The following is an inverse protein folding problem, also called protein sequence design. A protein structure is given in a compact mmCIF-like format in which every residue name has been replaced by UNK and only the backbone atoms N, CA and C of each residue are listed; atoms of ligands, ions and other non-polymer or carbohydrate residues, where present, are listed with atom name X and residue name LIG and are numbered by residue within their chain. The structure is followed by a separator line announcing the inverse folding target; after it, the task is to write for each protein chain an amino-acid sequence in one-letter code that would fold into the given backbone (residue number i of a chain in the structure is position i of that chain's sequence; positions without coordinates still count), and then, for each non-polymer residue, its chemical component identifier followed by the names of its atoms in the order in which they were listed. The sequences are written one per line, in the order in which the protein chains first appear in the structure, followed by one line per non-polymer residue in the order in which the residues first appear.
data_IF_738882455280
#
_entry.id   IF_738882455280
#
_cell.length_a   1.000
_cell.length_b   1.000
_cell.length_c   1.000
_cell.angle_alpha   90.00
_cell.angle_beta   90.00
_cell.angle_gamma   90.00
#
_symmetry.space_group_name_H-M   'P 1'
#
loop_
_entity.id
_entity.type
_entity.pdbx_description
1 polymer ?
#
# COMPACT_ATOMS: atom_id res chain seq x y z
N UNK A 1 13.31 -1.72 -11.70
CA UNK A 1 14.72 -0.83 -10.59
C UNK A 1 13.30 -0.71 -9.39
N UNK A 2 13.63 -1.78 -8.28
CA UNK A 2 12.68 -2.10 -6.96
C UNK A 2 13.71 -1.10 -5.90
N UNK A 3 12.99 0.64 -6.05
CA UNK A 3 13.53 1.16 -5.02
C UNK A 3 13.79 1.02 -3.80
N UNK A 4 14.70 0.65 -3.25
CA UNK A 4 15.09 0.47 -1.56
C UNK A 4 14.78 1.86 -0.71
N UNK A 5 14.10 2.82 -0.82
CA UNK A 5 13.40 3.99 -0.75
C UNK A 5 12.45 3.59 0.52
N UNK A 6 11.69 2.36 0.28
CA UNK A 6 10.37 1.94 1.17
C UNK A 6 10.93 1.39 2.70
N UNK A 7 12.45 1.29 3.08
CA UNK A 7 12.23 0.50 4.25
C UNK A 7 12.97 1.76 5.65
N UNK A 8 13.02 2.67 5.03
CA UNK A 8 12.92 3.99 6.09
C UNK A 8 11.66 4.51 6.24
N UNK A 9 10.56 4.65 5.04
CA UNK A 9 9.44 5.35 5.97
C UNK A 9 8.56 4.87 6.49
N UNK A 10 8.51 3.28 6.81
CA UNK A 10 7.52 2.47 7.11
C UNK A 10 6.88 2.80 8.74
N UNK A 11 8.15 2.84 9.41
CA UNK A 11 8.41 3.55 10.83
C UNK A 11 7.68 4.97 11.10
N UNK A 12 7.41 5.57 10.34
CA UNK A 12 6.45 7.01 10.23
C UNK A 12 5.26 6.97 9.35
N UNK A 13 4.26 7.86 10.31
CA UNK A 13 3.13 7.96 9.53
C UNK A 13 3.27 9.27 9.13
N UNK A 14 2.32 8.75 7.21
CA UNK A 14 2.75 9.12 6.05
C UNK A 14 1.07 8.77 5.24
N UNK A 15 1.47 9.33 3.96
CA UNK A 15 0.45 9.39 3.39
C UNK A 15 1.40 9.40 1.73
N UNK A 16 0.69 8.66 0.80
CA UNK A 16 1.06 8.27 -0.14
C UNK A 16 0.49 9.15 -1.70
N UNK A 17 0.84 10.66 -1.29
CA UNK A 17 0.26 11.83 -2.36
C UNK A 17 0.74 11.51 -3.69
N UNK A 18 1.37 10.42 -3.95
CA UNK A 18 2.23 10.21 -5.36
C UNK A 18 0.82 8.74 -6.09
N UNK A 19 -0.35 8.55 -4.75
CA UNK A 19 -1.14 7.68 -5.95
C UNK A 19 -1.99 8.32 -5.75
N UNK A 20 -2.96 7.87 -6.73
CA UNK A 20 -3.81 7.96 -7.22
C UNK A 20 -5.19 8.16 -6.05
N UNK A 21 -5.97 9.30 -6.37
CA UNK A 21 -7.31 9.15 -5.58
C UNK A 21 -8.64 8.67 -5.43
N UNK A 22 -8.49 8.03 -6.60
CA UNK A 22 -9.85 7.13 -6.74
C UNK A 22 -9.42 5.67 -6.85
N UNK A 23 -8.18 5.30 -6.39
CA UNK A 23 -7.80 3.72 -6.50
C UNK A 23 -7.00 3.14 -5.05
N UNK A 24 -7.44 2.46 -5.03
CA UNK A 24 -6.45 1.89 -3.56
C UNK A 24 -5.26 0.92 -4.07
N UNK A 25 -4.62 1.09 -2.32
CA UNK A 25 -3.27 0.62 -2.32
C UNK A 25 -3.53 -1.22 -2.26
N UNK A 26 -2.80 -2.27 -2.57
CA UNK A 26 -2.73 -3.21 -2.07
C UNK A 26 -1.42 -3.84 -1.64
N UNK A 27 -1.24 -3.80 -0.21
CA UNK A 27 -0.13 -4.84 0.48
C UNK A 27 -0.45 -5.99 0.79
N UNK A 28 0.38 -7.28 0.44
CA UNK A 28 0.71 -8.15 -0.11
C UNK A 28 1.68 -8.55 1.54
N UNK A 29 1.49 -9.19 2.14
CA UNK A 29 2.18 -9.48 3.52
C UNK A 29 3.20 -10.50 3.72
N UNK A 30 4.26 -10.96 3.45
CA UNK A 30 4.97 -11.96 2.80
C UNK A 30 5.56 -12.12 4.05
N UNK A 31 6.42 -13.70 4.22
CA UNK A 31 7.65 -14.22 5.07
C UNK A 31 6.82 -14.70 6.16
N UNK A 32 7.23 -14.83 7.23
CA UNK A 32 7.47 -15.64 8.86
C UNK A 32 7.61 -14.27 9.61
N UNK A 33 6.06 -13.52 10.23
CA UNK A 33 6.89 -12.82 11.32
C UNK A 33 5.37 -12.99 12.21
N UNK A 34 6.00 -12.37 13.35
CA UNK A 34 4.74 -12.38 14.64
C UNK A 34 4.46 -10.91 14.68
N UNK A 35 3.40 -10.45 15.64
CA UNK A 35 2.63 -9.07 15.74
C UNK A 35 2.43 -8.16 14.25
N UNK A 36 3.09 -6.91 14.58
CA UNK A 36 3.40 -6.09 13.60
C UNK A 36 1.44 -5.57 13.46
N UNK A 37 1.59 -4.09 13.69
CA UNK A 37 0.38 -3.35 12.80
C UNK A 37 0.18 -2.20 12.16
N UNK A 38 -0.94 -2.19 11.22
CA UNK A 38 -0.98 -1.29 10.42
C UNK A 38 -1.88 0.25 11.32
N UNK A 39 -1.53 0.94 11.50
CA UNK A 39 -2.02 2.28 12.01
C UNK A 39 -2.38 3.22 11.11
N UNK A 40 -4.17 3.72 11.06
CA UNK A 40 -4.25 4.33 10.28
C UNK A 40 -5.23 5.99 11.25
N UNK A 41 -4.33 7.09 11.69
CA UNK A 41 -4.63 7.94 12.55
C UNK A 41 -5.94 8.34 12.26
N UNK A 42 -6.36 8.29 11.63
CA UNK A 42 -7.65 9.29 11.02
C UNK A 42 -8.73 8.66 11.31
N UNK A 43 -8.79 7.21 11.39
CA UNK A 43 -9.71 6.05 11.41
C UNK A 43 -9.66 5.78 12.76
N UNK A 44 -8.56 6.21 13.41
CA UNK A 44 -7.94 5.99 14.78
C UNK A 44 -8.15 3.95 15.01
N UNK A 45 -7.18 3.55 14.04
CA UNK A 45 -7.51 1.93 13.67
C UNK A 45 -6.60 1.12 13.63
N UNK A 46 -6.33 0.42 14.62
CA UNK A 46 -5.24 -0.72 14.24
C UNK A 46 -5.26 -1.89 13.62
N UNK A 47 -5.24 -2.13 12.38
CA UNK A 47 -4.88 -3.51 12.17
C UNK A 47 -3.80 -4.71 12.09
N UNK A 48 -4.05 -5.09 12.66
CA UNK A 48 -3.35 -6.98 12.94
C UNK A 48 -3.23 -6.95 11.58
N UNK A 49 -1.71 -7.14 11.60
CA UNK A 49 -1.30 -7.71 10.59
C UNK A 49 -0.96 -9.39 10.23
N UNK A 50 -1.32 -9.71 9.47
CA UNK A 50 -1.31 -11.36 9.42
C UNK A 50 -0.21 -12.00 8.33
N UNK A 51 0.34 -13.11 8.45
CA UNK A 51 1.25 -13.85 7.18
C UNK A 51 -0.17 -14.18 6.24
N UNK A 52 0.39 -14.02 5.01
CA UNK A 52 -0.14 -14.28 3.71
C UNK A 52 -1.79 -13.23 4.01
N UNK A 53 -1.53 -12.31 4.15
CA UNK A 53 -3.11 -11.64 3.96
C UNK A 53 -2.33 -10.59 2.71
N UNK A 54 -3.35 -10.25 2.28
CA UNK A 54 -3.71 -8.48 1.76
C UNK A 54 -4.15 -7.68 2.55
N UNK A 55 -3.84 -6.56 2.79
CA UNK A 55 -4.73 -4.97 2.97
C UNK A 55 -4.75 -4.01 2.18
N UNK A 56 -6.06 -3.62 1.73
CA UNK A 56 -6.61 -2.79 0.73
C UNK A 56 -7.05 -1.39 1.45
N UNK A 57 -6.27 -0.31 0.78
CA UNK A 57 -6.62 0.81 1.44
C UNK A 57 -6.67 2.36 0.64
N UNK A 58 -7.13 3.09 0.81
CA UNK A 58 -6.55 4.46 -0.15
C UNK A 58 -5.79 5.03 0.68
N UNK A 59 -4.47 4.79 0.24
CA UNK A 59 -3.13 5.20 0.50
C UNK A 59 -2.56 6.94 0.47
N UNK A 60 -3.54 7.69 -0.17
CA UNK A 60 -3.48 8.69 -0.59
C UNK A 60 -4.48 9.84 0.46
N UNK A 61 -5.11 9.31 0.71
CA UNK A 61 -6.15 9.29 1.83
C UNK A 61 -5.98 8.94 3.31
N UNK A 62 -5.75 7.84 3.45
CA UNK A 62 -5.26 7.53 4.80
C UNK A 62 -3.72 8.07 4.98
N UNK A 63 -3.99 8.74 6.30
CA UNK A 63 -2.39 8.32 7.29
C UNK A 63 -2.05 7.00 7.47
N UNK A 64 -1.06 6.29 7.22
CA UNK A 64 -0.65 5.18 7.41
C UNK A 64 0.54 5.14 8.33
N UNK A 65 0.86 3.92 9.30
CA UNK A 65 2.76 3.50 9.78
C UNK A 65 2.45 2.18 9.92
N UNK A 66 3.43 1.25 9.82
CA UNK A 66 3.72 0.12 10.03
C UNK A 66 4.22 0.15 11.73
N UNK A 67 3.74 -1.11 12.62
CA UNK A 67 4.35 -1.38 13.67
C UNK A 67 5.38 -2.21 12.98
N UNK A 68 6.49 -2.56 14.04
CA UNK A 68 7.87 -3.41 14.27
C UNK A 68 6.62 -4.68 14.79
N UNK A 69 7.53 -6.18 13.59
CA UNK A 69 7.60 -7.04 13.84
C UNK A 69 8.79 -7.92 14.21
N UNK A 70 8.02 -9.07 14.83
CA UNK A 70 9.37 -9.73 15.28
C UNK A 70 9.23 -10.77 13.94
N UNK A 71 10.55 -11.20 13.66
CA UNK A 71 11.17 -12.22 12.41
C UNK A 71 11.37 -11.67 11.00
N UNK A 72 11.40 -11.74 9.85
CA UNK A 72 11.17 -11.56 8.79
C UNK A 72 10.05 -11.21 7.87
N UNK A 73 9.75 -9.94 7.53
CA UNK A 73 8.45 -9.69 7.18
C UNK A 73 9.12 -8.91 5.88
N UNK A 74 8.46 -9.52 4.66
CA UNK A 74 8.44 -9.00 3.62
C UNK A 74 6.96 -8.16 2.81
N UNK A 75 7.06 -7.44 1.75
CA UNK A 75 5.59 -6.90 1.47
C UNK A 75 5.64 -6.37 0.01
N UNK A 76 4.82 -6.70 -0.69
CA UNK A 76 4.75 -6.06 -2.21
C UNK A 76 3.51 -5.41 -2.08
N UNK A 77 3.76 -4.34 -2.87
CA UNK A 77 2.73 -2.95 -2.92
C UNK A 77 2.49 -2.80 -4.23
N UNK A 78 0.78 -2.78 -4.24
CA UNK A 78 0.71 -2.41 -5.25
C UNK A 78 -0.36 -1.39 -5.47
N UNK A 79 0.07 -0.36 -6.45
CA UNK A 79 -0.57 0.98 -6.48
C UNK A 79 -1.04 2.27 -7.95
N UNK A 80 -1.64 2.53 -7.99
CA UNK A 80 -1.74 3.30 -9.31
C UNK A 80 -1.34 4.48 -8.84
N UNK A 81 0.19 5.20 -9.54
CA UNK A 81 0.46 6.64 -9.50
C UNK A 81 -0.59 7.29 -10.40
N UNK A 82 -0.74 8.79 -9.55
CA UNK A 82 -1.83 9.80 -10.09
C UNK A 82 -1.56 10.03 -11.72
N UNK A 83 -0.36 10.06 -12.47
CA UNK A 83 -0.65 10.34 -13.36
C UNK A 83 -0.68 9.28 -14.68
N UNK A 84 -0.55 7.62 -14.40
CA UNK A 84 -1.51 6.43 -15.27
C UNK A 84 -2.35 6.84 -15.45
N UNK A 85 -3.43 7.05 -14.82
CA UNK A 85 -5.20 7.47 -14.97
C UNK A 85 -4.88 8.15 -16.35
N UNK A 86 -4.54 9.49 -16.05
CA UNK A 86 -4.24 10.69 -17.02
C UNK A 86 -3.80 9.96 -18.07
N UNK A 87 -3.23 9.33 -18.37
CA UNK A 87 -2.89 8.63 -19.89
C UNK A 87 -3.80 7.84 -20.44
N UNK A 88 -4.76 7.37 -19.76
CA UNK A 88 -6.19 6.34 -20.06
C UNK A 88 -6.96 6.96 -20.69
N UNK A 89 -7.54 8.87 -21.09
CA UNK A 89 -7.67 9.53 -21.96
C UNK A 89 -7.40 9.18 -23.26
N UNK A 90 -6.20 8.60 -23.15
CA UNK A 90 -5.44 8.85 -24.98
C UNK A 90 -5.35 7.26 -25.43
N UNK A 91 -5.86 6.07 -24.48
CA UNK A 91 -5.91 4.80 -24.30
C UNK A 91 -6.89 4.51 -24.01
N UNK A 92 -7.95 4.88 -24.73
CA UNK A 92 -9.66 4.24 -24.44
C UNK A 92 -9.50 3.02 -25.52
N UNK A 93 -9.02 2.78 -26.15
CA UNK A 93 -8.76 1.82 -27.16
C UNK A 93 -8.03 0.32 -26.72
N UNK A 94 -7.78 0.51 -26.04
CA UNK A 94 -6.57 -1.10 -25.76
C UNK A 94 -6.55 -1.55 -24.38
N UNK A 95 -7.59 -2.70 -24.01
CA UNK A 95 -7.70 -3.97 -23.13
C UNK A 95 -8.77 -3.11 -21.50
N UNK A 96 -9.58 -3.39 -22.12
CA UNK A 96 -11.00 -4.45 -21.33
C UNK A 96 -9.95 -5.92 -20.54
N UNK A 97 -9.69 -5.49 -19.00
CA UNK A 97 -9.51 -6.94 -18.63
C UNK A 97 -10.44 -7.39 -17.89
N UNK A 98 -11.83 -7.80 -18.29
CA UNK A 98 -12.69 -8.16 -17.18
C UNK A 98 -11.92 -9.28 -16.08
N UNK A 99 -12.41 -9.21 -15.18
CA UNK A 99 -12.06 -10.77 -14.26
C UNK A 99 -13.79 -11.41 -13.76
#
# INVERSE_FOLDING_TARGET
MFQNLLELFQFQFHRNLKDHHNTLCIVCLLGTFKGGHLIFSELKLAIKMKQRQAITFQSSLLIHRNLLVIGTQNSVVFYIHNTAIKQKQKFKSLLMIEI
#
